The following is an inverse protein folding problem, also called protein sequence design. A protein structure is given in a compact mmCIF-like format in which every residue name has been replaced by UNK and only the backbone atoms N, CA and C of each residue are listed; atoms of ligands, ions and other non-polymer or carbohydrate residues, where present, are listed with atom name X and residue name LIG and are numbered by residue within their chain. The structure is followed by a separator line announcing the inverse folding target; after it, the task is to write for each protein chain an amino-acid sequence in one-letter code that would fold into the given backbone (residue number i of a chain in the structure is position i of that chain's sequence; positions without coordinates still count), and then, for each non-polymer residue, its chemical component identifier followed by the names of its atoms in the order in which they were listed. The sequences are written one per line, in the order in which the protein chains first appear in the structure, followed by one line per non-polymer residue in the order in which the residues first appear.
data_IF_639020570125
#
_entry.id   IF_639020570125
#
_cell.length_a   1.000
_cell.length_b   1.000
_cell.length_c   1.000
_cell.angle_alpha   90.00
_cell.angle_beta   90.00
_cell.angle_gamma   90.00
#
_symmetry.space_group_name_H-M   'P 1'
#
loop_
_entity.id
_entity.type
_entity.pdbx_description
1 polymer ?
#
# COMPACT_ATOMS: atom_id res chain seq x y z
N UNK A 1 10.39 4.56 4.41
CA UNK A 1 8.81 4.83 4.62
C UNK A 1 8.57 3.53 3.40
N UNK A 2 7.98 2.55 3.44
CA UNK A 2 7.36 2.00 2.38
C UNK A 2 5.70 1.65 2.54
N UNK A 3 5.15 2.08 1.35
CA UNK A 3 3.57 2.28 1.40
C UNK A 3 3.26 1.47 0.02
N UNK A 4 1.80 1.82 0.12
CA UNK A 4 1.49 0.96 -1.09
C UNK A 4 0.14 1.56 -0.76
N UNK A 5 -0.72 2.20 -1.91
CA UNK A 5 -1.76 3.30 -2.05
C UNK A 5 -2.57 2.93 -3.33
N UNK A 6 -3.99 2.92 -2.88
CA UNK A 6 -4.65 2.30 -4.17
C UNK A 6 -4.76 4.01 -5.28
N UNK A 7 -4.94 3.84 -6.40
CA UNK A 7 -5.12 4.77 -7.35
C UNK A 7 -6.39 4.47 -8.00
N UNK A 8 -7.22 5.76 -8.59
CA UNK A 8 -8.40 5.90 -9.47
C UNK A 8 -8.11 5.17 -10.81
N UNK A 9 -8.61 3.80 -11.04
CA UNK A 9 -8.65 3.71 -12.25
C UNK A 9 -9.89 2.96 -12.96
N UNK A 10 -10.86 4.15 -13.90
CA UNK A 10 -12.10 3.39 -14.66
C UNK A 10 -11.79 2.14 -14.96
N UNK A 11 -10.94 1.48 -15.47
CA UNK A 11 -10.92 -0.25 -16.30
C UNK A 11 -10.09 -0.93 -15.53
N UNK A 12 -9.94 -0.91 -13.96
CA UNK A 12 -9.89 -1.69 -13.15
C UNK A 12 -10.15 -1.68 -11.77
N UNK A 13 -10.19 -3.00 -11.33
CA UNK A 13 -10.65 -3.25 -9.69
C UNK A 13 -9.53 -3.85 -9.37
N UNK A 14 -9.54 -4.70 -7.82
CA UNK A 14 -8.29 -5.43 -7.40
C UNK A 14 -9.19 -6.13 -6.52
N UNK A 15 -8.87 -7.22 -5.78
CA UNK A 15 -9.24 -8.23 -5.00
C UNK A 15 -8.09 -7.25 -3.09
N UNK A 16 -9.46 -7.39 -2.39
CA UNK A 16 -8.56 -7.00 -1.23
C UNK A 16 -9.47 -7.73 0.30
N UNK A 17 -9.45 -7.79 1.34
CA UNK A 17 -9.37 -8.01 2.72
C UNK A 17 -10.54 -6.72 3.37
N UNK A 18 -11.94 -7.16 3.06
CA UNK A 18 -12.47 -6.24 4.28
C UNK A 18 -13.06 -6.51 5.71
N UNK A 19 -11.97 -5.60 6.19
CA UNK A 19 -12.24 -5.42 7.79
C UNK A 19 -13.67 -4.98 8.89
N UNK A 20 -14.20 -5.55 9.41
CA UNK A 20 -14.93 -4.70 10.29
C UNK A 20 -14.22 -4.05 11.52
N UNK A 21 -14.17 -2.85 11.91
CA UNK A 21 -13.44 -2.19 13.05
C UNK A 21 -14.23 -1.66 13.60
N UNK A 22 -14.09 -1.48 15.19
CA UNK A 22 -14.69 -0.24 15.91
C UNK A 22 -14.10 0.63 16.53
N UNK A 23 -15.01 1.46 16.26
CA UNK A 23 -14.16 2.88 17.20
C UNK A 23 -12.88 3.20 16.79
N UNK A 24 -12.16 2.99 16.06
CA UNK A 24 -11.15 2.95 15.86
C UNK A 24 -10.39 3.95 14.81
N UNK A 25 -11.41 4.58 14.45
CA UNK A 25 -11.13 5.87 12.64
C UNK A 25 -10.04 6.87 13.23
N UNK A 26 -10.12 7.55 13.84
CA UNK A 26 -9.41 8.68 14.03
C UNK A 26 -7.15 8.33 14.44
N UNK A 27 -7.78 7.73 15.32
CA UNK A 27 -6.47 6.68 15.56
C UNK A 27 -5.69 6.24 14.15
N UNK A 28 -6.45 5.77 13.42
CA UNK A 28 -6.60 5.22 11.90
C UNK A 28 -5.98 6.29 11.30
N UNK A 29 -6.53 7.47 11.15
CA UNK A 29 -6.27 8.53 10.25
C UNK A 29 -5.01 8.87 10.66
N UNK A 30 -4.74 9.17 11.98
CA UNK A 30 -3.27 9.83 12.63
C UNK A 30 -2.21 9.19 11.82
N UNK A 31 -2.48 7.28 12.61
CA UNK A 31 -1.44 6.73 11.51
C UNK A 31 -1.20 6.50 10.27
N UNK A 32 -2.12 7.03 9.15
CA UNK A 32 -2.25 6.92 8.15
C UNK A 32 -2.25 8.20 7.46
N UNK A 33 -1.44 9.17 8.38
CA UNK A 33 -2.00 10.48 7.78
C UNK A 33 -0.81 10.77 6.53
N UNK A 34 -0.43 9.96 5.59
CA UNK A 34 0.00 10.37 4.62
C UNK A 34 -0.85 10.12 3.83
N UNK A 35 -1.89 9.12 4.05
CA UNK A 35 -2.71 8.95 2.93
C UNK A 35 -3.83 9.67 2.32
N UNK A 36 -4.96 9.57 1.62
CA UNK A 36 -6.26 10.41 1.37
C UNK A 36 -7.25 9.03 1.68
N UNK A 37 -8.02 9.12 3.06
CA UNK A 37 -8.96 8.01 3.13
C UNK A 37 -10.08 8.46 2.12
N UNK A 38 -10.46 7.38 1.54
CA UNK A 38 -11.65 7.23 0.90
C UNK A 38 -12.76 6.22 1.31
N UNK A 39 -13.70 6.60 1.20
CA UNK A 39 -15.09 5.80 1.62
C UNK A 39 -15.34 4.85 0.27
N UNK A 40 -14.70 3.63 0.04
CA UNK A 40 -15.50 3.23 -1.44
C UNK A 40 -16.30 1.72 -1.92
N UNK A 41 -17.49 1.75 -2.25
CA UNK A 41 -18.08 0.52 -2.72
C UNK A 41 -17.23 -0.06 -2.64
N UNK A 42 -17.45 -1.92 -2.09
CA UNK A 42 -17.07 -2.86 -2.46
C UNK A 42 -18.21 -4.14 -3.07
N UNK A 43 -17.70 -4.69 -3.52
CA UNK A 43 -18.74 -6.45 -3.77
C UNK A 43 -17.84 -7.97 -2.94
N UNK A 44 -18.99 -9.13 -2.95
CA UNK A 44 -17.96 -9.89 -2.53
C UNK A 44 -17.33 -10.18 -3.60
N UNK A 45 -16.99 -11.51 -3.95
CA UNK A 45 -16.64 -12.65 -5.08
C UNK A 45 -17.47 -13.57 -5.26
N UNK A 46 -18.26 -13.54 -5.18
CA UNK A 46 -19.95 -14.07 -5.35
C UNK A 46 -20.72 -12.67 -5.79
N UNK A 47 -19.85 -11.41 -6.23
CA UNK A 47 -21.08 -10.77 -6.77
C UNK A 47 -22.22 -9.89 -5.69
N UNK A 48 -22.13 -10.39 -4.61
CA UNK A 48 -22.87 -9.80 -3.63
C UNK A 48 -22.56 -8.66 -3.20
N UNK A 49 -23.07 -7.39 -2.82
CA UNK A 49 -23.17 -6.13 -2.31
C UNK A 49 -22.25 -6.31 -0.63
N UNK A 50 -21.13 -5.95 -1.11
CA UNK A 50 -20.29 -5.90 0.19
C UNK A 50 -20.28 -5.05 1.08
N UNK A 51 -20.87 -3.93 0.75
CA UNK A 51 -21.41 -2.84 1.43
C UNK A 51 -20.09 -1.40 1.21
N UNK A 52 -19.88 -0.43 2.38
CA UNK A 52 -18.47 0.49 2.00
C UNK A 52 -17.44 0.24 2.93
N UNK A 53 -16.38 0.53 2.53
CA UNK A 53 -14.89 0.51 2.88
C UNK A 53 -14.24 1.86 2.84
N UNK A 54 -13.45 1.69 4.27
CA UNK A 54 -12.68 2.85 4.11
C UNK A 54 -11.17 2.20 3.68
N UNK A 55 -10.69 3.36 2.36
CA UNK A 55 -9.20 2.60 1.96
C UNK A 55 -8.27 3.95 1.78
N UNK A 56 -6.94 3.21 1.75
CA UNK A 56 -5.90 4.63 2.00
C UNK A 56 -5.63 4.82 0.46
N UNK A 57 -5.88 5.91 -0.13
CA UNK A 57 -5.86 5.91 -1.44
C UNK A 57 -4.37 7.25 -1.57
N UNK A 58 -4.05 7.57 -2.61
CA UNK A 58 -2.77 8.37 -2.81
C UNK A 58 -3.09 9.86 -2.61
N UNK A 59 -2.26 10.36 -1.66
CA UNK A 59 -2.46 11.75 -1.57
C UNK A 59 -1.16 12.74 -2.11
N UNK A 60 -1.23 14.01 -1.83
CA UNK A 60 -0.52 14.81 -2.22
C UNK A 60 0.47 15.49 -1.54
N UNK A 61 1.87 15.68 -1.22
CA UNK A 61 2.12 16.49 0.04
C UNK A 61 1.93 17.81 0.46
N UNK A 62 0.90 18.70 -0.74
CA UNK A 62 0.40 19.73 -0.28
C UNK A 62 -0.86 19.55 0.40
N UNK A 63 -1.76 18.19 0.30
CA UNK A 63 -2.78 17.94 1.16
C UNK A 63 -2.69 17.16 2.52
N UNK A 64 -1.46 16.55 2.10
CA UNK A 64 -0.92 16.00 3.80
C UNK A 64 -0.26 17.50 4.29
N UNK A 65 -0.06 18.08 4.10
CA UNK A 65 0.71 19.30 4.56
C UNK A 65 -0.43 20.89 5.36
N UNK A 66 -1.54 20.52 4.66
CA UNK A 66 -2.67 21.21 4.80
C UNK A 66 -3.40 20.62 5.92
N UNK A 67 -3.70 19.29 6.21
CA UNK A 67 -4.27 18.57 6.83
C UNK A 67 -3.56 18.47 8.49
N UNK A 68 -2.19 18.05 8.59
CA UNK A 68 -1.00 17.55 9.79
C UNK A 68 0.04 18.96 9.52
N UNK A 69 0.19 19.64 8.83
CA UNK A 69 1.18 20.60 8.97
C UNK A 69 2.85 19.76 8.35
N UNK A 70 3.45 21.01 8.66
CA UNK A 70 4.65 20.16 8.23
C UNK A 70 5.33 19.38 8.95
N UNK A 71 4.37 18.76 10.18
CA UNK A 71 5.45 17.73 11.12
C UNK A 71 5.41 16.41 10.43
N UNK A 72 4.18 16.41 9.70
CA UNK A 72 4.38 14.91 8.38
C UNK A 72 5.69 14.51 7.69
N UNK A 73 6.67 15.74 8.12
CA UNK A 73 7.49 15.52 7.03
C UNK A 73 9.33 15.31 8.24
N UNK A 74 8.87 15.25 9.29
CA UNK A 74 10.03 15.49 10.38
C UNK A 74 10.06 14.61 10.40
N UNK A 75 10.25 13.13 10.16
CA UNK A 75 10.26 11.98 10.04
C UNK A 75 11.67 11.40 9.42
N UNK A 76 11.35 12.23 7.62
CA UNK A 76 12.06 11.94 6.31
C UNK A 76 13.51 13.09 6.62
N UNK A 77 12.79 14.21 6.46
CA UNK A 77 14.08 15.29 6.74
C UNK A 77 15.50 15.13 7.25
N UNK A 78 15.98 13.86 8.24
CA UNK A 78 17.01 13.61 8.42
C UNK A 78 17.72 12.15 7.46
N UNK A 79 16.65 11.83 6.64
CA UNK A 79 17.04 11.12 5.60
C UNK A 79 17.51 12.13 3.84
N UNK A 80 17.12 13.55 4.50
CA UNK A 80 17.14 14.52 2.97
C UNK A 80 16.01 14.24 2.17
N UNK A 81 14.56 13.24 2.58
CA UNK A 81 13.59 13.44 1.90
C UNK A 81 12.63 14.53 2.45
N UNK A 82 11.99 15.60 1.50
CA UNK A 82 11.09 16.68 1.74
C UNK A 82 10.25 16.31 1.37
N UNK A 83 9.73 15.00 0.54
CA UNK A 83 8.53 14.87 -0.16
C UNK A 83 8.07 13.48 0.33
N UNK A 84 6.56 13.33 0.40
CA UNK A 84 6.30 11.94 0.44
C UNK A 84 5.32 11.03 -1.05
N UNK A 85 5.05 12.38 -1.90
CA UNK A 85 4.08 12.02 -2.80
C UNK A 85 5.20 12.29 -4.18
N UNK A 86 5.49 13.25 -4.16
CA UNK A 86 6.22 14.34 -5.57
C UNK A 86 7.16 13.61 -5.94
N UNK A 87 7.23 12.00 -6.10
CA UNK A 87 8.51 11.50 -6.36
C UNK A 87 8.12 10.85 -7.81
N UNK A 88 8.66 11.43 -8.71
CA UNK A 88 8.49 11.27 -10.43
C UNK A 88 8.14 9.80 -10.68
N UNK A 89 7.58 9.38 -11.92
CA UNK A 89 7.75 8.47 -12.47
C UNK A 89 8.85 7.58 -12.60
N UNK A 90 9.80 8.28 -13.40
CA UNK A 90 11.12 7.96 -13.72
C UNK A 90 12.06 8.01 -12.35
N UNK A 91 11.47 8.10 -10.84
CA UNK A 91 12.62 8.43 -9.88
C UNK A 91 13.38 6.66 -9.70
N UNK A 92 12.96 5.99 -10.19
CA UNK A 92 13.46 4.00 -10.17
C UNK A 92 12.97 3.86 -8.46
N UNK A 93 12.37 4.38 -7.28
CA UNK A 93 11.81 4.04 -6.53
C UNK A 93 11.34 2.49 -6.94
N UNK A 94 11.58 1.68 -5.78
CA UNK A 94 11.28 0.40 -5.22
C UNK A 94 10.52 -0.07 -4.15
N UNK A 95 9.49 -0.90 -4.13
CA UNK A 95 9.09 -1.36 -2.77
C UNK A 95 10.45 -1.74 -2.26
N UNK A 96 10.01 -1.43 -0.28
CA UNK A 96 10.86 -2.09 0.24
C UNK A 96 10.61 -3.97 0.48
N UNK A 97 11.84 -4.69 0.17
CA UNK A 97 11.72 -5.84 0.15
C UNK A 97 11.03 -6.78 1.44
N UNK A 98 11.48 -6.31 2.50
CA UNK A 98 11.06 -7.17 3.52
C UNK A 98 9.38 -6.83 3.45
N UNK A 99 8.74 -5.35 3.50
CA UNK A 99 7.54 -5.03 2.92
C UNK A 99 6.57 -5.67 1.87
N UNK A 100 6.90 -5.34 1.08
CA UNK A 100 7.05 -6.17 -0.34
C UNK A 100 6.75 -8.25 -0.11
N UNK A 101 7.50 -8.68 0.58
CA UNK A 101 7.64 -9.97 0.80
C UNK A 101 6.42 -10.22 1.71
N UNK A 102 6.34 -9.66 2.50
CA UNK A 102 5.00 -9.88 3.88
C UNK A 102 3.90 -9.50 3.10
N UNK A 103 3.78 -8.77 2.15
CA UNK A 103 1.79 -7.99 1.28
C UNK A 103 1.99 -9.25 0.64
N UNK A 104 2.78 -9.80 0.05
CA UNK A 104 2.91 -10.83 -1.08
C UNK A 104 2.68 -12.35 -0.09
N UNK A 105 2.96 -12.27 1.08
CA UNK A 105 3.28 -13.62 1.54
C UNK A 105 1.53 -13.55 2.22
N UNK A 106 0.50 -12.33 3.09
CA UNK A 106 -0.43 -11.82 3.62
C UNK A 106 -1.52 -12.31 1.83
N UNK A 107 -1.16 -11.46 0.87
CA UNK A 107 -1.89 -12.31 -0.23
C UNK A 107 -2.62 -13.34 -0.28
N UNK A 108 -1.35 -14.39 -0.49
CA UNK A 108 -0.85 -16.03 -0.53
C UNK A 108 -2.12 -16.69 0.55
N UNK A 109 -1.88 -16.27 1.87
CA UNK A 109 -2.69 -16.59 3.09
C UNK A 109 -3.89 -16.60 2.38
N UNK A 110 -4.61 -15.86 1.80
CA UNK A 110 -5.57 -15.47 1.61
C UNK A 110 -6.50 -16.44 0.80
N UNK A 111 -5.68 -16.49 -0.82
CA UNK A 111 -6.01 -17.72 -1.49
C UNK A 111 -5.18 -17.08 -2.92
N UNK A 112 -5.35 -18.16 -3.92
CA UNK A 112 -4.38 -17.73 -5.09
C UNK A 112 -5.40 -16.68 -6.13
N UNK A 113 -6.37 -16.49 -5.91
CA UNK A 113 -7.32 -15.18 -6.60
C UNK A 113 -7.07 -13.98 -5.82
N UNK A 114 -6.71 -14.13 -4.61
CA UNK A 114 -6.06 -12.85 -4.32
C UNK A 114 -4.77 -12.50 -4.39
N UNK A 115 -3.87 -13.51 -4.31
CA UNK A 115 -1.91 -13.17 -4.68
C UNK A 115 -2.32 -13.00 -6.44
N UNK A 116 -2.81 -13.49 -7.17
CA UNK A 116 -2.73 -13.29 -8.80
C UNK A 116 -3.23 -11.87 -8.53
N UNK A 117 -4.54 -11.06 -8.45
CA UNK A 117 -4.60 -9.94 -8.50
C UNK A 117 -3.87 -8.82 -7.38
N UNK A 118 -2.91 -8.85 -6.72
CA UNK A 118 -1.89 -8.14 -6.10
C UNK A 118 -1.04 -8.73 -6.69
N UNK A 119 -0.56 -9.54 -7.95
CA UNK A 119 0.50 -9.44 -8.71
C UNK A 119 0.25 -8.80 -10.02
N UNK A 120 -0.60 -8.72 -10.65
CA UNK A 120 -1.26 -8.25 -11.77
C UNK A 120 -1.84 -6.51 -11.55
N UNK A 121 -2.08 -6.28 -9.93
CA UNK A 121 -3.19 -4.92 -10.00
C UNK A 121 -2.20 -4.08 -9.50
N UNK A 122 -1.19 -4.42 -8.39
CA UNK A 122 0.36 -3.43 -7.92
C UNK A 122 0.64 -3.18 -8.92
N UNK A 123 1.10 -1.93 -8.78
CA UNK A 123 2.26 -1.59 -9.84
C UNK A 123 3.26 -0.54 -8.77
N UNK A 124 4.46 -0.56 -9.66
CA UNK A 124 5.59 0.29 -9.41
C UNK A 124 5.13 1.70 -9.45
N UNK A 125 6.30 2.54 -8.52
CA UNK A 125 5.84 3.86 -8.85
C UNK A 125 5.68 4.72 -10.69
N UNK A 126 6.21 3.40 -11.40
CA UNK A 126 5.92 4.33 -13.18
C UNK A 126 4.49 3.66 -13.50
N UNK A 127 3.63 3.32 -12.81
CA UNK A 127 2.41 2.66 -12.91
C UNK A 127 2.30 1.80 -14.82
N UNK A 128 3.34 0.82 -14.48
CA UNK A 128 3.23 0.41 -15.56
C UNK A 128 4.06 -1.09 -15.46
N UNK A 129 5.55 -1.14 -14.96
CA UNK A 129 5.70 -2.39 -14.27
C UNK A 129 4.41 -3.29 -13.14
N UNK A 130 4.33 -4.01 -13.42
CA UNK A 130 3.74 -4.73 -12.48
C UNK A 130 4.32 -5.53 -11.61
N UNK A 131 3.62 -5.74 -10.21
CA UNK A 131 4.32 -6.31 -9.19
C UNK A 131 4.87 -8.06 -9.17
N UNK A 132 4.44 -8.39 -9.69
CA UNK A 132 4.51 -9.95 -10.85
C UNK A 132 5.96 -9.47 -11.49
N UNK A 133 5.73 -8.62 -12.47
CA UNK A 133 6.93 -8.17 -13.73
C UNK A 133 8.18 -8.05 -12.68
N UNK A 134 7.88 -7.18 -11.80
CA UNK A 134 9.41 -6.64 -10.60
C UNK A 134 9.61 -7.89 -9.93
N UNK A 135 9.33 -9.21 -9.23
CA UNK A 135 9.51 -9.94 -8.61
C UNK A 135 10.08 -11.04 -9.40
N UNK A 136 9.89 -11.60 -11.01
CA UNK A 136 10.54 -12.04 -11.90
C UNK A 136 12.39 -11.80 -12.08
N UNK A 137 12.14 -10.06 -12.31
CA UNK A 137 13.40 -9.89 -12.15
C UNK A 137 13.95 -9.46 -10.83
N UNK A 138 13.64 -9.24 -9.79
CA UNK A 138 13.72 -9.48 -8.59
C UNK A 138 13.54 -10.88 -7.62
N UNK A 139 13.96 -11.96 -7.79
CA UNK A 139 13.72 -12.68 -6.56
C UNK A 139 14.34 -13.27 -5.41
N UNK A 140 15.23 -11.85 -5.32
CA UNK A 140 15.53 -11.84 -3.39
C UNK A 140 14.88 -11.22 -2.69
N UNK A 141 13.71 -10.83 -3.32
CA UNK A 141 12.60 -10.11 -2.18
C UNK A 141 11.90 -11.21 -1.94
N UNK A 142 11.69 -12.33 -2.17
CA UNK A 142 11.39 -13.44 -1.84
C UNK A 142 11.94 -13.89 0.01
N UNK A 143 13.02 -13.63 -0.53
CA UNK A 143 14.58 -14.27 0.33
C UNK A 143 14.97 -13.23 1.49
N UNK A 144 13.96 -12.17 1.38
CA UNK A 144 14.79 -10.68 2.40
C UNK A 144 13.68 -11.47 3.70
N UNK A 145 14.46 -11.61 4.75
CA UNK A 145 13.94 -11.79 6.31
C UNK A 145 13.77 -10.14 6.71
N UNK A 146 12.55 -9.76 7.84
CA UNK A 146 12.55 -8.74 8.56
C UNK A 146 13.65 -9.00 9.60
N UNK A 147 14.10 -7.89 9.66
CA UNK A 147 15.09 -7.75 10.81
C UNK A 147 14.54 -8.43 12.21
N UNK A 148 15.08 -9.43 12.93
CA UNK A 148 14.35 -10.08 14.45
C UNK A 148 13.47 -9.26 15.37
N UNK A 149 13.56 -8.28 15.30
CA UNK A 149 12.51 -7.47 15.94
C UNK A 149 11.34 -7.11 15.40
N UNK A 150 11.16 -7.67 14.62
CA UNK A 150 9.80 -7.13 13.74
C UNK A 150 9.63 -7.93 12.77
N UNK A 151 9.83 -9.70 13.51
CA UNK A 151 9.58 -11.00 12.73
C UNK A 151 8.40 -11.25 13.01
N UNK A 152 7.50 -11.33 14.05
CA UNK A 152 6.27 -11.82 13.69
C UNK A 152 5.55 -10.62 13.55
N UNK A 153 5.95 -9.51 13.24
CA UNK A 153 4.66 -8.59 12.49
C UNK A 153 4.83 -8.54 10.51
N UNK A 154 6.33 -8.86 10.32
CA UNK A 154 6.20 -9.11 8.80
C UNK A 154 6.65 -10.65 8.42
N UNK A 155 5.97 -11.25 9.20
CA UNK A 155 6.19 -12.74 8.87
C UNK A 155 5.20 -13.19 7.51
N UNK A 156 4.29 -12.34 6.99
CA UNK A 156 3.07 -12.95 5.97
C UNK A 156 1.48 -12.89 6.72
#
# INVERSE_FOLDING_TARGET
MSSLSAEPCEEAGFLCTAFEVDGIIPEFEEREMEFELRRVSFEGLDGAPGGEGLLCCRSTDEAVQARWGMKAHDGLRPFGIDTIWGWEPSSGLRPCPVYARHCLLAARSVGPDVEKSFLEETFLIDRKTTFGSYLEAHPEVLETLPPSSLAERYSG
#
